data_IF_414329944569
#
_entry.id   IF_414329944569
#
_cell.length_a   1.000
_cell.length_b   1.000
_cell.length_c   1.000
_cell.angle_alpha   90.00
_cell.angle_beta   90.00
_cell.angle_gamma   90.00
#
_symmetry.space_group_name_H-M   'P 1'
#
loop_
_entity.id
_entity.type
_entity.pdbx_description
1 polymer ?
#
# COMPACT_ATOMS: atom_id res chain seq x y z
N UNK A 1 57.20 26.96 -15.75
CA UNK A 1 56.03 26.55 -16.16
C UNK A 1 55.39 25.20 -15.88
N UNK A 2 56.14 24.64 -15.04
CA UNK A 2 55.75 23.01 -14.43
C UNK A 2 54.75 23.58 -12.78
N UNK A 3 54.85 24.59 -12.00
CA UNK A 3 54.86 25.12 -10.96
C UNK A 3 52.98 25.37 -10.88
N UNK A 4 52.16 26.18 -12.40
CA UNK A 4 50.92 25.87 -11.99
C UNK A 4 50.48 25.22 -12.79
N UNK A 5 51.31 24.33 -13.07
CA UNK A 5 50.36 22.70 -13.44
C UNK A 5 49.84 21.95 -12.36
N UNK A 6 51.28 21.53 -11.16
CA UNK A 6 51.00 20.89 -10.27
C UNK A 6 49.42 21.86 -9.01
N UNK A 7 49.84 22.95 -9.50
CA UNK A 7 48.65 23.82 -8.82
C UNK A 7 47.14 23.36 -9.53
N UNK A 8 46.75 23.38 -10.57
CA UNK A 8 46.03 22.95 -11.12
C UNK A 8 45.25 21.35 -10.60
N UNK A 9 46.53 20.24 -10.67
CA UNK A 9 45.66 19.24 -10.11
C UNK A 9 45.35 19.33 -8.77
N UNK A 10 46.71 19.82 -7.53
CA UNK A 10 45.57 20.09 -6.49
C UNK A 10 44.50 20.60 -5.95
N UNK A 11 44.19 21.65 -6.86
CA UNK A 11 42.72 22.33 -6.51
C UNK A 11 41.76 21.09 -7.09
N UNK A 12 41.80 20.86 -8.73
CA UNK A 12 41.02 19.15 -8.92
C UNK A 12 40.86 18.18 -8.10
N UNK A 13 41.70 17.88 -7.20
CA UNK A 13 42.00 16.97 -6.37
C UNK A 13 41.26 17.24 -4.71
N UNK A 14 41.12 18.59 -4.75
CA UNK A 14 40.54 19.02 -3.45
C UNK A 14 38.91 19.49 -3.87
N UNK A 15 38.72 19.76 -4.93
CA UNK A 15 37.10 19.82 -5.49
C UNK A 15 36.22 18.70 -5.55
N UNK A 16 37.35 17.85 -6.49
CA UNK A 16 36.43 16.21 -5.84
C UNK A 16 36.53 15.91 -4.49
N UNK A 17 37.76 15.96 -3.75
CA UNK A 17 37.36 15.48 -2.38
C UNK A 17 36.27 15.90 -1.75
N UNK A 18 35.80 17.40 -1.90
CA UNK A 18 34.38 18.18 -1.62
C UNK A 18 33.54 17.42 -2.20
N UNK A 19 33.84 17.06 -2.93
CA UNK A 19 32.36 16.31 -3.80
C UNK A 19 32.20 14.93 -3.31
N UNK A 20 33.04 14.32 -2.88
CA UNK A 20 32.59 13.33 -2.13
C UNK A 20 32.10 13.07 -0.34
N UNK A 21 31.99 14.63 0.03
CA UNK A 21 31.01 14.88 1.15
C UNK A 21 30.17 14.82 1.18
N UNK A 22 29.20 14.73 -0.03
CA UNK A 22 27.50 14.66 -0.31
C UNK A 22 27.28 13.32 -0.38
N UNK A 23 27.06 13.11 1.33
CA UNK A 23 26.68 12.47 1.30
C UNK A 23 25.17 12.07 1.39
N UNK A 24 24.71 11.53 0.28
CA UNK A 24 22.83 11.73 0.29
C UNK A 24 22.62 10.86 1.33
N UNK A 25 21.58 11.81 2.27
CA UNK A 25 21.36 11.17 3.21
C UNK A 25 19.95 10.38 2.79
N UNK A 26 19.54 8.99 2.58
CA UNK A 26 19.32 8.25 1.40
C UNK A 26 17.79 8.61 2.74
N UNK A 27 16.79 8.61 2.69
CA UNK A 27 15.72 8.97 3.77
C UNK A 27 15.72 7.59 4.17
N UNK A 28 15.96 6.57 5.20
CA UNK A 28 15.67 5.43 5.80
C UNK A 28 14.10 5.29 5.48
N UNK A 29 13.24 5.30 4.29
CA UNK A 29 12.08 4.50 4.59
C UNK A 29 12.17 3.65 5.82
N UNK A 30 11.45 3.74 6.93
CA UNK A 30 11.07 2.91 7.93
C UNK A 30 10.17 1.88 7.50
N UNK A 31 10.66 0.42 7.27
CA UNK A 31 10.20 -0.36 7.43
C UNK A 31 9.05 -0.81 7.41
N UNK A 32 7.81 -1.61 6.06
CA UNK A 32 6.34 -1.94 6.75
C UNK A 32 6.91 -3.43 7.74
N UNK A 33 5.51 -2.94 8.27
CA UNK A 33 4.71 -4.37 9.02
C UNK A 33 4.28 -5.42 8.26
N UNK A 34 5.02 -6.24 7.72
CA UNK A 34 4.58 -7.57 7.44
C UNK A 34 3.60 -8.51 8.34
N UNK A 35 2.73 -9.56 7.75
CA UNK A 35 1.99 -10.25 8.32
C UNK A 35 0.37 -9.56 8.95
N UNK A 36 -0.08 -8.86 7.90
CA UNK A 36 -1.33 -8.53 7.88
C UNK A 36 -1.89 -9.25 6.78
N UNK A 37 -3.23 -9.20 6.99
CA UNK A 37 -3.68 -9.90 6.14
C UNK A 37 -4.92 -9.34 5.20
N UNK A 38 -4.86 -9.44 4.21
CA UNK A 38 -6.00 -9.05 3.08
C UNK A 38 -6.75 -10.04 2.85
N UNK A 39 -7.58 -10.09 2.53
CA UNK A 39 -8.99 -10.86 1.46
C UNK A 39 -9.26 -9.82 0.60
N UNK A 40 -9.64 -10.16 -0.69
CA UNK A 40 -9.81 -9.43 -2.24
C UNK A 40 -11.11 -10.61 -2.45
N UNK A 41 -11.61 -10.18 -2.95
CA UNK A 41 -13.60 -10.76 -3.61
C UNK A 41 -13.73 -9.87 -4.87
N UNK A 42 -13.88 -10.90 -5.94
CA UNK A 42 -14.19 -10.33 -7.15
C UNK A 42 -15.29 -10.94 -7.03
N UNK A 43 -16.38 -10.15 -7.23
CA UNK A 43 -18.12 -10.60 -7.11
C UNK A 43 -18.52 -10.95 -8.83
N UNK A 44 -19.22 -12.02 -8.84
CA UNK A 44 -19.61 -12.78 -9.66
C UNK A 44 -21.37 -12.71 -9.43
N UNK A 45 -22.21 -12.25 -10.44
CA UNK A 45 -23.78 -12.62 -11.05
C UNK A 45 -24.27 -14.28 -10.05
N UNK A 46 -23.30 -14.89 -9.78
CA UNK A 46 -23.67 -16.22 -9.81
C UNK A 46 -23.06 -16.27 -7.72
N UNK A 47 -22.27 -15.59 -7.23
CA UNK A 47 -21.28 -15.80 -5.88
C UNK A 47 -20.31 -14.38 -6.00
N UNK A 48 -18.90 -15.50 -5.37
CA UNK A 48 -17.89 -14.61 -5.29
C UNK A 48 -16.45 -15.42 -5.70
N UNK A 49 -15.86 -14.66 -5.94
CA UNK A 49 -14.21 -15.24 -6.22
C UNK A 49 -13.11 -14.42 -5.05
N UNK A 50 -13.14 -15.35 -3.77
CA UNK A 50 -12.29 -15.07 -2.35
C UNK A 50 -10.70 -15.39 -2.97
N UNK A 51 -9.63 -14.47 -2.85
CA UNK A 51 -8.81 -14.70 -2.58
C UNK A 51 -7.94 -13.56 -1.00
N UNK A 52 -6.90 -14.36 -0.73
CA UNK A 52 -6.42 -13.87 0.61
C UNK A 52 -4.42 -13.39 0.16
N UNK A 53 -4.27 -12.61 0.81
CA UNK A 53 -2.68 -12.60 1.38
C UNK A 53 -2.63 -12.01 2.50
N UNK A 54 -1.46 -13.03 3.28
CA UNK A 54 -1.02 -12.68 4.62
C UNK A 54 0.81 -11.72 4.37
N UNK A 55 0.47 -11.25 2.72
CA UNK A 55 2.01 -10.26 2.69
C UNK A 55 1.25 -8.77 2.80
N UNK A 56 0.25 -8.26 3.33
CA UNK A 56 -0.40 -7.26 3.68
C UNK A 56 1.14 -5.96 4.22
N UNK A 57 1.58 -5.35 3.39
CA UNK A 57 2.39 -4.31 4.37
C UNK A 57 1.90 -3.12 4.41
N UNK A 58 2.17 -2.80 6.06
CA UNK A 58 1.33 -1.38 6.51
C UNK A 58 2.82 -0.44 7.06
N UNK A 59 2.08 0.64 6.43
CA UNK A 59 3.58 1.87 7.32
C UNK A 59 2.34 2.92 7.68
N UNK A 60 3.03 3.74 8.63
CA UNK A 60 2.02 4.74 9.67
C UNK A 60 3.37 5.64 8.68
N UNK A 61 2.83 6.54 7.64
CA UNK A 61 3.55 7.92 7.50
C UNK A 61 3.09 8.83 8.55
N UNK A 62 4.01 9.44 9.35
CA UNK A 62 3.96 10.53 10.27
C UNK A 62 3.50 12.00 9.79
N UNK A 63 4.16 12.20 8.69
CA UNK A 63 4.36 13.49 7.91
C UNK A 63 3.09 14.18 7.43
N UNK A 64 2.46 13.08 6.77
CA UNK A 64 1.30 13.29 5.89
C UNK A 64 0.25 12.48 6.94
N UNK A 65 0.41 11.93 8.05
CA UNK A 65 -0.86 11.29 8.93
C UNK A 65 -1.26 9.78 8.07
N UNK A 66 -0.95 9.09 7.29
CA UNK A 66 -1.44 8.49 6.82
C UNK A 66 -1.11 7.06 7.16
N UNK A 67 -1.66 6.04 6.64
CA UNK A 67 -1.78 4.53 6.59
C UNK A 67 -1.26 4.13 4.83
N UNK A 68 -0.37 3.70 4.81
CA UNK A 68 0.06 3.10 3.68
C UNK A 68 0.30 1.71 3.59
N UNK A 69 -0.65 1.30 2.94
CA UNK A 69 -0.87 0.03 2.79
C UNK A 69 -0.75 -0.41 1.31
N UNK A 70 0.20 -1.39 1.25
CA UNK A 70 0.40 -2.52 -0.32
C UNK A 70 0.67 -3.77 -0.10
N UNK A 71 -0.06 -4.41 -1.10
CA UNK A 71 -0.06 -5.97 -1.13
C UNK A 71 0.63 -5.67 -2.62
N UNK A 72 1.98 -6.92 -3.01
CA UNK A 72 2.32 -7.98 -4.45
C UNK A 72 0.74 -8.44 -4.80
N UNK A 73 0.20 -8.14 -5.62
CA UNK A 73 -0.97 -9.44 -6.64
C UNK A 73 -0.84 -10.69 -6.81
N UNK A 74 0.64 -10.77 -7.00
CA UNK A 74 0.75 -12.59 -7.05
C UNK A 74 0.82 -12.83 -5.59
N UNK A 75 0.81 -12.60 -4.34
CA UNK A 75 1.14 -12.73 -3.38
C UNK A 75 -0.72 -13.77 -2.98
N UNK A 76 -1.79 -12.85 -3.86
CA UNK A 76 -2.82 -13.59 -4.16
C UNK A 76 -3.43 -15.32 -4.24
N UNK A 77 -4.08 -15.71 -2.93
CA UNK A 77 -4.09 -16.65 -3.52
C UNK A 77 -5.24 -17.39 -3.57
N UNK A 78 -5.92 -18.25 -3.75
CA UNK A 78 -7.74 -18.78 -4.12
C UNK A 78 -7.80 -19.23 -2.70
N UNK A 79 -9.28 -19.09 -1.48
CA UNK A 79 -9.62 -19.34 -0.34
C UNK A 79 -10.34 -20.75 -0.73
N UNK A 80 -10.30 -21.05 -1.95
CA UNK A 80 -11.20 -22.03 -2.36
C UNK A 80 -10.14 -23.08 -4.15
N UNK A 81 -10.46 -24.36 -4.10
CA UNK A 81 -9.58 -25.19 -5.48
C UNK A 81 -10.70 -24.88 -6.58
N UNK A 82 -11.50 -24.57 -6.51
CA UNK A 82 -12.67 -23.88 -7.72
C UNK A 82 -12.21 -23.20 -8.24
N UNK A 83 -11.53 -21.91 -7.71
CA UNK A 83 -11.45 -20.44 -8.66
C UNK A 83 -10.01 -20.85 -8.72
N UNK A 84 -9.73 -20.07 -10.46
CA UNK A 84 -8.56 -20.11 -10.79
C UNK A 84 -7.28 -19.40 -10.12
N UNK A 85 -6.28 -19.84 -9.75
CA UNK A 85 -5.36 -19.53 -9.12
C UNK A 85 -4.69 -18.17 -9.63
N UNK A 86 -4.78 -17.53 -10.92
CA UNK A 86 -4.41 -16.73 -11.99
C UNK A 86 -5.45 -15.61 -11.93
N UNK A 87 -6.67 -15.76 -11.56
CA UNK A 87 -7.58 -14.85 -12.18
C UNK A 87 -7.69 -13.47 -11.06
N UNK A 88 -7.35 -13.78 -10.09
CA UNK A 88 -6.70 -11.84 -9.11
C UNK A 88 -5.70 -11.74 -10.18
N UNK A 89 -4.69 -12.34 -10.27
CA UNK A 89 -3.61 -11.71 -10.96
C UNK A 89 -3.80 -10.96 -12.62
N UNK A 90 -4.63 -11.56 -13.33
CA UNK A 90 -5.54 -11.23 -14.06
C UNK A 90 -6.31 -10.10 -14.20
N UNK A 91 -7.21 -9.99 -13.43
CA UNK A 91 -7.73 -9.34 -13.28
C UNK A 91 -7.33 -7.76 -12.32
N UNK A 92 -6.85 -7.93 -11.98
CA UNK A 92 -6.11 -6.73 -11.12
C UNK A 92 -4.90 -6.17 -12.15
N UNK A 93 -4.67 -6.93 -13.55
CA UNK A 93 -3.51 -6.85 -14.02
C UNK A 93 -2.00 -6.72 -13.75
N UNK A 94 -2.01 -7.77 -12.72
CA UNK A 94 -0.80 -8.14 -12.02
C UNK A 94 0.74 -8.07 -12.60
N UNK A 95 0.66 -8.29 -13.82
CA UNK A 95 1.54 -8.60 -14.85
C UNK A 95 2.04 -6.41 -15.18
N UNK A 96 1.71 -5.83 -15.13
CA UNK A 96 1.24 -4.59 -15.50
C UNK A 96 1.81 -3.39 -14.29
N UNK A 97 0.89 -3.66 -13.40
CA UNK A 97 0.90 -3.29 -12.02
C UNK A 97 0.65 -3.84 -11.05
N UNK A 98 2.38 -4.75 -10.68
CA UNK A 98 2.18 -5.87 -9.48
C UNK A 98 1.98 -5.61 -7.88
N UNK A 99 1.74 -4.07 -7.89
CA UNK A 99 0.75 -3.86 -6.29
C UNK A 99 -0.66 -2.90 -6.18
N UNK A 100 -1.30 -3.82 -5.40
CA UNK A 100 -2.39 -2.73 -5.07
C UNK A 100 -2.24 -2.16 -4.12
N UNK A 101 -2.08 -0.70 -3.81
CA UNK A 101 -2.10 0.25 -3.18
C UNK A 101 -3.09 1.00 -2.71
N UNK A 102 -3.45 1.06 -1.17
CA UNK A 102 -4.15 2.32 -0.74
C UNK A 102 -3.15 2.96 0.37
N UNK A 103 -3.95 4.42 0.48
CA UNK A 103 -3.25 5.45 1.53
C UNK A 103 -4.83 5.74 2.59
N UNK A 104 -4.76 5.73 3.73
CA UNK A 104 -5.84 5.81 4.59
C UNK A 104 -5.64 6.70 5.74
N UNK A 105 -6.19 7.89 5.70
CA UNK A 105 -6.22 9.09 6.46
C UNK A 105 -5.91 8.63 7.79
N UNK A 106 -5.31 9.01 8.91
CA UNK A 106 -5.50 9.38 10.12
C UNK A 106 -6.07 9.80 11.05
N UNK A 107 -6.86 9.96 11.79
CA UNK A 107 -7.18 10.95 12.74
C UNK A 107 -6.52 11.03 13.92
N UNK A 108 -5.88 12.80 13.64
CA UNK A 108 -4.50 13.00 14.83
C UNK A 108 -5.47 12.85 16.05
N UNK A 109 -6.71 12.77 16.81
CA UNK A 109 -7.19 12.79 17.86
C UNK A 109 -6.47 11.01 18.43
N UNK A 110 -6.49 10.20 17.31
CA UNK A 110 -6.25 8.78 17.68
C UNK A 110 -4.70 9.07 17.93
N UNK A 111 -3.72 9.29 17.74
CA UNK A 111 -2.16 9.79 17.96
C UNK A 111 -1.88 10.21 19.43
N UNK A 112 -2.59 11.37 19.77
CA UNK A 112 -2.32 11.70 20.91
C UNK A 112 -3.06 11.33 21.74
N UNK A 113 -3.91 10.41 21.84
CA UNK A 113 -4.71 10.25 23.05
C UNK A 113 -4.43 9.28 23.86
N UNK A 114 -4.37 9.09 25.14
CA UNK A 114 -3.98 8.21 25.99
C UNK A 114 -5.48 6.95 25.61
N UNK A 115 -6.34 7.19 24.89
CA UNK A 115 -7.63 6.85 25.24
C UNK A 115 -7.83 5.40 24.34
N UNK A 116 -7.73 4.31 24.95
CA UNK A 116 -7.61 2.95 24.34
C UNK A 116 -9.23 2.33 23.67
N UNK A 117 -9.40 4.01 23.13
CA UNK A 117 -11.13 3.29 22.67
C UNK A 117 -11.13 2.94 21.08
N UNK A 118 -11.56 2.44 20.67
CA UNK A 118 -12.11 1.91 19.51
C UNK A 118 -13.14 2.63 18.51
N UNK A 119 -13.07 2.89 17.44
CA UNK A 119 -14.19 3.89 16.97
C UNK A 119 -14.04 3.65 15.41
N UNK A 120 -15.02 3.10 15.21
CA UNK A 120 -15.46 2.60 13.60
C UNK A 120 -15.80 4.98 13.24
N UNK A 121 -14.60 4.61 12.30
CA UNK A 121 -14.65 6.45 11.57
C UNK A 121 -14.94 6.28 9.89
N UNK A 122 -15.09 7.14 8.81
CA UNK A 122 -15.03 7.04 8.10
C UNK A 122 -14.06 8.01 7.38
N UNK A 123 -12.91 7.30 6.73
CA UNK A 123 -11.68 7.61 6.62
C UNK A 123 -11.44 8.44 4.97
N UNK A 124 -10.96 9.03 5.05
CA UNK A 124 -10.40 9.46 3.64
C UNK A 124 -9.52 8.74 2.68
N UNK A 125 -9.35 7.72 1.81
CA UNK A 125 -8.89 6.14 1.70
C UNK A 125 -8.48 6.66 0.03
N UNK A 126 -7.18 7.16 -0.39
CA UNK A 126 -6.79 7.30 -1.94
C UNK A 126 -6.19 5.56 -2.08
N UNK A 127 -7.05 5.58 -3.40
CA UNK A 127 -6.93 3.85 -3.79
C UNK A 127 -5.86 3.58 -5.69
N UNK A 128 -5.02 2.97 -5.67
CA UNK A 128 -4.64 3.06 -6.76
C UNK A 128 -4.56 1.68 -6.99
N UNK A 129 -5.56 1.85 -8.39
CA UNK A 129 -6.12 0.22 -8.79
C UNK A 129 -5.65 0.30 -10.63
N UNK A 130 -5.31 -0.78 -11.32
CA UNK A 130 -4.81 -0.55 -12.44
C UNK A 130 -3.96 0.85 -12.65
N UNK A 131 -3.32 1.20 -12.45
CA UNK A 131 -2.56 2.19 -12.64
C UNK A 131 -3.92 3.91 -12.05
N UNK A 132 -4.71 3.63 -12.44
CA UNK A 132 -5.47 5.25 -11.85
C UNK A 132 -5.76 5.01 -10.61
N UNK A 133 -5.82 6.27 -9.86
CA UNK A 133 -6.35 6.86 -8.09
C UNK A 133 -7.62 7.33 -8.32
N UNK A 134 -7.96 7.21 -7.53
CA UNK A 134 -9.70 7.84 -7.10
C UNK A 134 -9.42 7.73 -5.21
N UNK A 135 -10.14 8.67 -4.78
CA UNK A 135 -10.81 8.95 -3.42
C UNK A 135 -11.77 8.59 -2.86
N UNK A 136 -11.91 7.62 -2.17
CA UNK A 136 -13.40 7.26 -1.52
C UNK A 136 -13.08 7.49 0.14
N UNK A 137 -14.62 7.79 0.61
CA UNK A 137 -14.51 7.61 2.19
C UNK A 137 -14.81 6.20 2.31
N UNK A 138 -14.12 5.29 3.43
CA UNK A 138 -14.75 3.81 3.85
C UNK A 138 -14.20 4.11 5.23
N UNK A 139 -15.22 3.09 5.60
CA UNK A 139 -15.35 3.25 7.58
C UNK A 139 -13.79 1.96 7.37
N UNK A 140 -13.08 2.41 8.67
CA UNK A 140 -12.23 2.04 9.13
C UNK A 140 -11.97 2.44 10.80
N UNK A 141 -12.19 0.82 11.37
CA UNK A 141 -12.09 0.92 12.94
C UNK A 141 -10.53 0.87 13.31
N UNK A 142 -9.97 1.75 14.00
CA UNK A 142 -8.69 1.99 14.71
C UNK A 142 -8.85 1.54 16.27
N UNK A 143 -7.69 0.58 16.22
CA UNK A 143 -7.54 0.36 17.94
C UNK A 143 -5.95 0.92 17.94
N UNK A 144 -5.81 2.31 18.37
CA UNK A 144 -4.34 2.38 19.02
C UNK A 144 -3.71 2.09 19.62
N UNK A 145 -2.70 1.58 20.00
CA UNK A 145 -1.38 1.46 21.52
C UNK A 145 -0.78 2.11 21.38
N UNK A 146 0.13 1.85 22.58
CA UNK A 146 1.26 3.11 23.13
C UNK A 146 2.08 3.12 22.21
N UNK A 147 2.64 2.12 20.82
CA UNK A 147 3.46 2.18 20.03
C UNK A 147 3.17 0.93 18.74
N UNK A 148 1.81 1.00 18.71
CA UNK A 148 0.91 0.21 17.68
C UNK A 148 0.06 0.82 17.25
N UNK A 149 -0.29 1.09 15.87
CA UNK A 149 -1.88 1.03 15.41
C UNK A 149 -2.41 -0.08 14.28
N UNK A 150 -3.22 -0.42 15.24
CA UNK A 150 -4.33 -1.60 14.63
C UNK A 150 -5.19 -0.97 14.41
N UNK A 151 -6.14 -1.64 12.99
CA UNK A 151 -6.55 -0.89 11.62
C UNK A 151 -7.48 -2.44 11.36
N UNK A 152 -9.10 -2.12 10.99
CA UNK A 152 -9.68 -2.82 10.54
C UNK A 152 -10.48 -2.62 9.30
N UNK A 153 -10.59 -2.42 7.91
CA UNK A 153 -11.46 -2.18 7.17
C UNK A 153 -12.28 -3.16 6.52
N UNK A 154 -13.36 -2.69 5.92
CA UNK A 154 -14.26 -3.88 4.60
C UNK A 154 -15.32 -2.30 3.73
N UNK A 155 -14.85 -2.60 2.81
CA UNK A 155 -15.26 -1.65 1.62
C UNK A 155 -15.16 -2.18 0.28
N UNK A 156 -15.79 -1.34 -0.47
CA UNK A 156 -16.02 -2.46 -2.12
C UNK A 156 -15.47 -1.00 -2.74
N UNK A 157 -15.08 -1.79 -3.86
CA UNK A 157 -15.19 -0.74 -5.08
C UNK A 157 -15.65 -1.09 -6.77
N UNK A 158 -16.30 0.14 -7.24
CA UNK A 158 -16.24 -0.81 -8.92
C UNK A 158 -14.80 -0.48 -9.69
N UNK A 159 -14.71 -1.24 -10.47
CA UNK A 159 -13.34 -1.12 -11.50
C UNK A 159 -14.01 -0.08 -12.19
N UNK A 160 -15.25 0.27 -12.87
CA UNK A 160 -15.32 1.28 -13.44
C UNK A 160 -15.24 2.44 -13.06
N UNK A 161 -15.18 2.86 -11.89
CA UNK A 161 -15.33 4.32 -11.42
C UNK A 161 -13.55 4.50 -11.15
N UNK A 162 -12.48 3.18 -11.79
CA UNK A 162 -10.87 3.67 -11.97
C UNK A 162 -10.33 3.37 -13.08
N UNK A 163 -11.97 3.72 -13.76
CA UNK A 163 -11.60 3.30 -15.60
C UNK A 163 -10.83 2.50 -15.63
N UNK A 164 -10.86 1.11 -14.56
CA UNK A 164 -10.33 -0.39 -14.86
C UNK A 164 -11.38 -1.32 -15.90
N UNK A 165 -10.54 -2.01 -16.16
CA UNK A 165 -11.23 -3.05 -17.36
C UNK A 165 -11.04 -4.66 -16.69
N UNK A 166 -12.04 -5.03 -16.52
CA UNK A 166 -11.96 -6.70 -16.39
C UNK A 166 -11.35 -7.40 -18.31
N UNK A 167 -10.72 -8.01 -17.94
CA UNK A 167 -10.07 -9.05 -19.43
C UNK A 167 -11.33 -9.37 -19.93
N UNK A 168 -11.07 -9.87 -20.72
CA UNK A 168 -12.31 -10.51 -21.39
C UNK A 168 -13.04 -11.37 -21.35
N UNK A 169 -11.76 -12.58 -20.73
CA UNK A 169 -12.44 -14.02 -20.92
C UNK A 169 -13.02 -13.95 -19.50
N UNK A 170 -13.12 -12.87 -18.53
CA UNK A 170 -13.32 -12.70 -17.24
C UNK A 170 -15.12 -11.92 -17.00
N UNK A 171 -15.31 -11.16 -18.15
CA UNK A 171 -16.74 -10.69 -18.64
C UNK A 171 -17.87 -11.50 -18.15
N UNK A 172 -17.80 -12.63 -18.40
CA UNK A 172 -19.21 -13.11 -18.61
C UNK A 172 -19.60 -13.90 -16.97
N UNK A 173 -18.45 -13.75 -15.92
CA UNK A 173 -18.67 -13.95 -14.82
C UNK A 173 -17.83 -13.38 -13.48
N UNK A 174 -17.57 -11.82 -14.20
CA UNK A 174 -17.79 -11.33 -12.83
C UNK A 174 -18.82 -9.50 -13.58
N UNK A 175 -19.27 -9.18 -12.52
CA UNK A 175 -19.53 -8.00 -12.19
C UNK A 175 -19.13 -6.33 -12.13
N UNK A 176 -17.37 -6.55 -12.02
CA UNK A 176 -16.66 -5.92 -11.69
C UNK A 176 -16.59 -4.87 -10.76
N UNK A 177 -17.73 -5.38 -9.79
CA UNK A 177 -17.11 -5.14 -8.17
C UNK A 177 -16.17 -5.87 -7.52
N UNK A 178 -15.10 -5.02 -6.91
CA UNK A 178 -14.46 -5.58 -6.04
C UNK A 178 -14.86 -5.27 -4.42
N UNK A 179 -14.42 -6.50 -3.69
CA UNK A 179 -14.71 -6.06 -2.21
C UNK A 179 -13.06 -6.35 -1.14
N UNK A 180 -12.52 -5.49 -0.61
CA UNK A 180 -11.71 -5.61 -0.10
C UNK A 180 -11.80 -5.32 1.65
N UNK A 181 -11.39 -6.91 2.11
CA UNK A 181 -11.04 -6.89 3.57
C UNK A 181 -10.26 -6.57 3.79
N UNK A 182 -9.59 -6.06 5.02
CA UNK A 182 -8.47 -5.98 5.91
C UNK A 182 -9.03 -6.10 7.53
N UNK A 183 -8.36 -6.90 7.97
CA UNK A 183 -8.78 -7.79 9.29
C UNK A 183 -7.60 -7.43 10.01
N UNK A 184 -7.61 -6.78 11.16
CA UNK A 184 -6.71 -6.12 12.34
C UNK A 184 -5.38 -6.23 11.96
N UNK A 185 -5.18 -5.40 10.62
CA UNK A 185 -4.05 -4.66 10.42
C UNK A 185 -3.37 -4.36 11.31
N UNK A 186 -1.68 -3.77 11.81
CA UNK A 186 -1.34 -3.58 12.75
C UNK A 186 0.30 -3.31 11.78
N UNK A 187 0.35 -1.14 12.23
CA UNK A 187 1.69 -0.82 12.27
C UNK A 187 2.53 -1.27 13.46
N UNK A 188 3.72 -1.14 13.83
CA UNK A 188 4.49 -1.15 14.62
C UNK A 188 5.45 0.21 14.71
N UNK A 189 5.76 0.55 15.45
CA UNK A 189 7.10 2.12 15.61
C UNK A 189 8.03 0.85 16.22
N UNK A 190 8.97 0.52 14.90
CA UNK A 190 9.37 -0.47 16.01
C UNK A 190 11.05 0.78 16.09
N UNK A 191 11.39 0.50 17.50
CA UNK A 191 12.48 0.98 18.14
C UNK A 191 13.58 1.76 17.50
#
# INVERSE_FOLDING_TARGET
>A
MHVTFLFRIVGLCVFLLLLCQLNASAQTPRPFTGKNTITIVLESPRGRYEFKSDELLVRYNRTREQLECSVLINSLYPTSDTIPANMAYDVLYGARFPELAFLIDVPNELMNSDRTGSSQQNQRTTITLQGNTNEKKIPVHFAPDKNTISFGTSFDLMLDNFEASIPARYLPVLTGRLLININNARWLDQP
#
